data_IF_200033745611
#
_entry.id   IF_200033745611
#
_cell.length_a   1.000
_cell.length_b   1.000
_cell.length_c   1.000
_cell.angle_alpha   90.00
_cell.angle_beta   90.00
_cell.angle_gamma   90.00
#
_symmetry.space_group_name_H-M   'P 1'
#
loop_
_entity.id
_entity.type
_entity.pdbx_description
1 polymer ?
#
# COMPACT_ATOMS: atom_id res chain seq x y z
N UNK A 1 -5.65 -1.36 -3.60
CA UNK A 1 -4.67 -1.50 -2.56
C UNK A 1 -5.01 0.13 -1.35
N UNK A 2 -5.17 -0.07 -0.41
CA UNK A 2 -5.19 1.16 0.21
C UNK A 2 -4.27 1.62 0.79
N UNK A 3 -3.94 3.19 1.40
CA UNK A 3 -3.01 4.33 1.36
C UNK A 3 -2.30 3.63 3.35
N UNK A 4 -2.89 2.85 3.87
CA UNK A 4 -2.26 2.12 4.45
C UNK A 4 -1.06 0.96 4.16
N UNK A 5 -1.70 0.24 2.91
CA UNK A 5 -0.58 -0.17 2.28
C UNK A 5 0.64 0.23 1.50
N UNK A 6 0.41 1.30 0.98
CA UNK A 6 1.17 2.06 0.13
C UNK A 6 2.08 2.85 0.66
N UNK A 7 1.82 3.38 2.03
CA UNK A 7 2.84 4.01 2.77
C UNK A 7 4.37 3.15 3.11
N UNK A 8 3.66 1.93 3.70
CA UNK A 8 4.93 0.87 4.42
C UNK A 8 5.50 0.70 3.20
N UNK A 9 4.86 -0.11 2.02
CA UNK A 9 5.20 -0.20 0.89
C UNK A 9 6.78 0.74 0.25
N UNK A 10 6.24 1.93 0.14
CA UNK A 10 6.97 3.53 -0.01
C UNK A 10 8.14 3.15 0.33
N UNK A 11 8.00 2.93 2.21
CA UNK A 11 9.01 3.31 2.91
C UNK A 11 10.36 2.38 2.92
N UNK A 12 9.76 0.91 3.01
CA UNK A 12 10.72 0.02 2.33
C UNK A 12 11.32 -0.04 1.18
N UNK A 13 10.75 0.37 -0.17
CA UNK A 13 11.04 0.58 -1.22
C UNK A 13 12.20 1.88 -1.47
N UNK A 14 12.26 2.73 -0.65
CA UNK A 14 12.63 4.51 -0.76
C UNK A 14 13.86 4.07 0.47
N UNK A 15 15.41 4.57 -0.46
CA UNK A 15 16.43 4.78 0.48
C UNK A 15 16.12 5.86 1.40
N UNK A 16 16.54 5.45 3.06
CA UNK A 16 16.67 6.83 4.00
C UNK A 16 17.29 7.65 3.43
N UNK A 17 18.43 7.32 3.10
CA UNK A 17 19.48 8.25 3.01
C UNK A 17 19.90 9.49 1.42
N UNK A 18 19.61 8.43 0.56
CA UNK A 18 19.37 9.47 -0.62
C UNK A 18 17.86 9.61 -1.34
N UNK A 19 17.18 9.42 -0.65
CA UNK A 19 15.67 9.35 -0.81
C UNK A 19 15.28 8.92 -2.48
N UNK A 20 16.19 7.60 -2.91
CA UNK A 20 15.78 6.92 -4.38
C UNK A 20 14.58 5.72 -4.26
N UNK A 21 13.80 6.14 -4.93
CA UNK A 21 12.50 5.22 -5.03
C UNK A 21 12.88 3.57 -5.83
N UNK A 22 12.65 2.35 -5.54
CA UNK A 22 12.82 1.67 -6.23
C UNK A 22 11.49 0.41 -6.48
N UNK A 23 11.11 0.85 -7.36
CA UNK A 23 9.66 0.09 -7.76
C UNK A 23 9.19 -1.30 -7.98
N UNK A 24 10.65 -2.28 -8.01
CA UNK A 24 10.29 -4.05 -7.55
C UNK A 24 10.24 -3.81 -6.12
N UNK A 25 11.47 -3.50 -5.64
CA UNK A 25 11.06 -3.21 -3.87
C UNK A 25 9.87 -2.85 -3.71
N UNK A 26 9.30 -2.02 -4.08
CA UNK A 26 7.83 -1.51 -3.93
C UNK A 26 6.48 -2.65 -4.21
N UNK A 27 7.30 -3.42 -5.30
CA UNK A 27 6.27 -4.36 -6.07
C UNK A 27 6.11 -5.33 -5.05
N UNK A 28 6.80 -5.67 -4.42
CA UNK A 28 7.04 -7.20 -3.46
C UNK A 28 6.37 -6.67 -2.01
N UNK A 29 6.92 -5.34 -1.64
CA UNK A 29 6.91 -5.01 -0.40
C UNK A 29 4.73 -4.88 -0.24
N UNK A 30 4.59 -4.60 -1.17
CA UNK A 30 3.26 -4.16 -1.39
C UNK A 30 2.51 -5.60 -1.78
N UNK A 31 2.46 -6.61 -2.28
CA UNK A 31 2.09 -7.77 -2.57
C UNK A 31 2.45 -8.79 -1.13
N UNK A 32 3.19 -8.19 -0.32
CA UNK A 32 3.45 -9.14 1.22
C UNK A 32 2.83 -8.37 2.25
N UNK A 33 2.65 -7.22 2.04
CA UNK A 33 1.56 -5.82 3.05
C UNK A 33 0.21 -6.43 2.50
N UNK A 34 -0.12 -7.25 1.34
CA UNK A 34 -1.31 -8.07 1.07
C UNK A 34 -1.97 -9.12 2.63
N UNK A 35 -1.30 -9.98 2.99
CA UNK A 35 -1.45 -10.12 4.21
C UNK A 35 -2.39 -9.77 5.14
N UNK A 36 -2.30 -8.31 5.24
CA UNK A 36 -2.90 -7.60 6.25
C UNK A 36 -3.94 -6.59 5.53
N UNK A 37 -5.30 -6.73 6.50
CA UNK A 37 -6.26 -5.98 5.86
C UNK A 37 -7.06 -5.55 7.08
N UNK A 38 -7.42 -4.14 6.57
CA UNK A 38 -8.06 -3.65 7.87
C UNK A 38 -9.67 -4.08 8.71
N UNK A 39 -10.28 -5.16 7.55
CA UNK A 39 -11.37 -5.78 7.91
C UNK A 39 -10.79 -6.80 9.25
N UNK A 40 -9.65 -7.68 8.97
CA UNK A 40 -9.25 -8.28 10.09
C UNK A 40 -9.14 -7.98 11.45
N UNK A 41 -9.23 -5.91 11.62
CA UNK A 41 -9.13 -5.90 12.75
C UNK A 41 -10.17 -4.98 13.11
N UNK A 42 -10.65 -4.32 11.94
CA UNK A 42 -12.20 -3.32 12.11
C UNK A 42 -13.21 -4.05 11.08
N UNK A 43 -13.76 -4.74 10.93
CA UNK A 43 -14.43 -5.32 9.82
C UNK A 43 -15.23 -3.97 9.36
N UNK A 44 -16.13 -3.78 10.20
CA UNK A 44 -16.80 -2.59 10.20
C UNK A 44 -16.36 -1.21 9.11
N UNK A 45 -15.20 -0.45 9.24
CA UNK A 45 -14.32 0.32 8.37
C UNK A 45 -13.75 -0.38 6.93
N UNK A 46 -14.20 -1.87 6.64
CA UNK A 46 -14.39 -2.48 5.29
C UNK A 46 -14.72 -1.11 3.81
N UNK A 47 -13.53 -1.26 3.61
CA UNK A 47 -13.55 -0.30 1.96
C UNK A 47 -13.05 1.03 2.17
N UNK A 48 -12.82 1.43 3.51
CA UNK A 48 -11.69 3.23 3.92
C UNK A 48 -10.14 2.53 3.47
N UNK A 49 -10.21 3.56 2.49
CA UNK A 49 -8.72 3.25 2.10
C UNK A 49 -7.68 4.27 2.50
N UNK A 50 -8.00 4.89 3.39
CA UNK A 50 -6.96 5.97 4.27
C UNK A 50 -6.55 7.09 3.42
N UNK A 51 -7.50 7.27 2.08
CA UNK A 51 -6.67 8.97 1.44
C UNK A 51 -7.75 10.03 1.52
N UNK A 52 -9.11 9.34 2.25
CA UNK A 52 -10.11 10.34 2.88
C UNK A 52 -10.25 10.58 3.73
N UNK A 53 -9.28 11.50 4.82
CA UNK A 53 -9.24 12.19 6.29
C UNK A 53 -10.77 12.14 6.51
N UNK A 54 -11.65 13.18 5.62
CA UNK A 54 -13.15 13.43 6.11
C UNK A 54 -13.85 12.27 6.75
N UNK A 55 -13.48 10.51 5.78
CA UNK A 55 -14.64 9.42 5.97
C UNK A 55 -14.13 9.01 7.51
N UNK A 56 -12.17 9.13 7.92
CA UNK A 56 -11.64 8.26 8.40
C UNK A 56 -11.69 9.46 10.07
N UNK A 57 -12.11 11.18 9.68
CA UNK A 57 -12.47 11.63 11.17
C UNK A 57 -14.16 11.69 11.75
N UNK A 58 -15.30 10.45 11.34
CA UNK A 58 -16.13 10.54 11.31
C UNK A 58 -16.10 9.80 12.70
N UNK A 59 -17.49 9.74 13.74
CA UNK A 59 -17.49 9.26 14.93
C UNK A 59 -17.85 7.99 15.09
N UNK A 60 -18.28 7.77 13.47
CA UNK A 60 -18.14 6.18 13.46
C UNK A 60 -16.51 5.41 13.10
N UNK A 61 -16.02 6.00 12.58
CA UNK A 61 -14.54 5.59 12.00
C UNK A 61 -13.64 5.78 13.47
N UNK A 62 -13.77 6.97 14.19
CA UNK A 62 -13.37 6.69 15.36
C UNK A 62 -13.49 5.78 16.62
N UNK A 63 -14.92 5.76 16.74
CA UNK A 63 -15.31 4.33 17.49
C UNK A 63 -14.59 3.17 16.99
N UNK A 64 -14.69 2.87 15.83
CA UNK A 64 -14.00 1.50 15.30
C UNK A 64 -12.59 1.54 15.81
N UNK A 65 -11.94 2.34 15.79
CA UNK A 65 -10.63 2.49 16.14
C UNK A 65 -10.32 2.08 17.81
N UNK A 66 -11.46 2.87 18.23
CA UNK A 66 -11.35 2.96 19.92
C UNK A 66 -11.68 1.28 20.02
N UNK A 67 -12.49 0.64 18.84
CA UNK A 67 -13.06 -0.54 19.89
C UNK A 67 -12.02 -1.77 19.27
N UNK A 68 -11.34 -1.47 18.38
CA UNK A 68 -10.26 -1.93 17.81
C UNK A 68 -8.97 -2.63 19.37
N UNK A 69 -8.91 -1.36 19.65
CA UNK A 69 -7.97 -1.24 20.86
C UNK A 69 -8.75 -2.09 22.03
N UNK A 70 -9.18 -1.97 22.59
CA UNK A 70 -10.26 -2.57 23.47
C UNK A 70 -10.44 -3.98 23.49
N UNK A 71 -10.56 -4.80 22.28
CA UNK A 71 -10.46 -5.96 21.71
C UNK A 71 -9.06 -6.51 21.89
N UNK A 72 -7.71 -5.24 21.86
CA UNK A 72 -6.72 -5.89 21.78
C UNK A 72 -6.26 -6.36 20.37
N UNK A 73 -7.11 -6.35 19.47
CA UNK A 73 -6.95 -6.32 17.79
C UNK A 73 -6.22 -5.47 17.34
N UNK A 74 -5.90 -4.05 17.63
CA UNK A 74 -4.91 -3.47 17.27
C UNK A 74 -3.73 -2.92 18.60
N UNK A 75 -2.84 -2.52 18.69
CA UNK A 75 -1.84 -1.94 19.62
C UNK A 75 -2.85 -0.44 19.92
N UNK A 76 -2.84 -0.64 21.31
CA UNK A 76 -3.34 1.27 21.82
C UNK A 76 -2.24 2.25 21.58
N UNK A 77 -0.64 1.69 21.80
CA UNK A 77 0.26 3.09 22.46
C UNK A 77 0.51 3.61 21.18
N UNK A 78 0.17 4.67 20.80
CA UNK A 78 1.25 5.63 19.97
C UNK A 78 2.45 5.76 20.01
N UNK A 79 2.84 5.97 21.20
CA UNK A 79 4.63 6.20 21.72
C UNK A 79 5.07 5.54 21.63
N UNK A 80 4.03 3.74 21.27
CA UNK A 80 5.16 3.22 20.89
C UNK A 80 6.08 2.54 18.87
N UNK A 81 4.80 4.08 18.66
CA UNK A 81 5.14 3.64 17.18
C UNK A 81 6.83 4.02 16.51
N UNK A 82 7.01 5.32 16.73
CA UNK A 82 8.00 5.69 16.50
C UNK A 82 9.30 4.90 16.74
N UNK A 83 9.26 3.79 17.62
CA UNK A 83 10.53 3.11 18.43
C UNK A 83 10.45 1.81 17.63
N UNK A 84 9.23 1.17 17.39
CA UNK A 84 8.57 0.11 16.62
C UNK A 84 8.65 0.61 15.17
N UNK A 85 8.66 1.23 14.30
CA UNK A 85 9.48 1.71 12.71
C UNK A 85 10.52 1.49 12.92
N UNK A 86 11.39 2.48 13.74
CA UNK A 86 13.13 2.39 14.32
C UNK A 86 13.77 1.24 13.99
N UNK A 87 12.50 -0.14 15.01
CA UNK A 87 13.02 -1.30 14.81
C UNK A 87 12.88 -2.39 13.85
N UNK A 88 11.76 -2.13 13.19
CA UNK A 88 11.19 -2.75 12.30
C UNK A 88 12.15 -2.85 10.86
N UNK A 89 11.72 -0.91 10.75
CA UNK A 89 11.66 -0.56 8.90
C UNK A 89 13.20 -0.95 8.92
N UNK A 90 14.38 -0.83 9.82
CA UNK A 90 16.03 -1.19 9.00
C UNK A 90 15.97 -2.83 8.99
N UNK A 91 14.99 -3.96 9.42
CA UNK A 91 15.18 -5.23 9.09
C UNK A 91 14.63 -5.69 8.14
N UNK A 92 13.25 -4.87 7.49
CA UNK A 92 12.27 -5.30 6.16
C UNK A 92 13.22 -4.72 5.39
N UNK A 93 13.90 -3.63 5.25
CA UNK A 93 14.74 -3.09 4.41
C UNK A 93 16.47 -4.04 3.90
N UNK A 94 16.54 -4.77 5.19
CA UNK A 94 17.61 -5.70 4.91
C UNK A 94 17.08 -7.03 4.14
N UNK A 95 15.87 -7.32 4.97
CA UNK A 95 15.19 -8.42 3.97
C UNK A 95 15.03 -8.48 2.61
N UNK A 96 14.66 -7.04 2.43
CA UNK A 96 14.31 -7.09 1.14
C UNK A 96 15.87 -6.48 0.14
N UNK A 97 16.88 -6.30 0.90
CA UNK A 97 18.33 -6.43 0.07
C UNK A 97 18.65 -7.38 0.19
N UNK A 98 18.33 -8.38 0.91
CA UNK A 98 18.77 -9.68 1.15
C UNK A 98 17.48 -10.50 -0.50
N UNK A 99 16.47 -10.37 -1.06
CA UNK A 99 16.17 -10.86 -1.61
C UNK A 99 16.11 -10.34 -3.11
N UNK A 100 17.00 -9.01 -2.72
CA UNK A 100 17.08 -8.40 -4.15
C UNK A 100 18.71 -8.79 -4.87
N UNK A 101 19.10 -9.41 -3.85
CA UNK A 101 20.31 -10.23 -3.79
C UNK A 101 20.44 -11.48 -4.56
N UNK A 102 19.10 -12.47 -4.12
CA UNK A 102 18.34 -13.86 -4.93
C UNK A 102 17.68 -13.55 -6.14
N UNK A 103 16.73 -12.71 -6.30
CA UNK A 103 15.75 -12.45 -7.47
C UNK A 103 16.11 -11.28 -8.18
N UNK A 104 15.41 -11.45 -9.73
CA UNK A 104 15.08 -10.46 -10.35
C UNK A 104 14.44 -9.18 -9.99
N UNK A 105 14.61 -8.27 -8.91
CA UNK A 105 13.62 -7.10 -8.65
C UNK A 105 13.44 -6.31 -9.20
N UNK A 106 13.64 -6.10 -10.92
CA UNK A 106 13.68 -5.48 -11.85
C UNK A 106 11.99 -5.47 -12.34
N UNK A 107 11.98 -4.53 -13.29
CA UNK A 107 10.52 -4.46 -13.88
C UNK A 107 10.42 -5.73 -14.74
N UNK A 108 11.61 -6.14 -15.33
CA UNK A 108 11.55 -7.17 -16.19
C UNK A 108 11.47 -8.61 -15.31
N UNK A 109 11.90 -8.84 -14.66
CA UNK A 109 12.05 -9.38 -13.88
C UNK A 109 11.11 -10.07 -12.83
N UNK A 110 9.81 -8.98 -12.63
CA UNK A 110 9.09 -9.01 -11.81
C UNK A 110 7.43 -9.06 -12.94
N UNK A 111 7.70 -8.65 -14.41
CA UNK A 111 6.69 -8.56 -15.30
C UNK A 111 5.90 -7.46 -14.96
N UNK A 112 6.47 -6.43 -14.53
CA UNK A 112 6.04 -5.08 -13.92
C UNK A 112 6.52 -4.37 -15.15
N UNK A 113 5.44 -3.19 -15.92
CA UNK A 113 5.58 -2.24 -17.36
C UNK A 113 6.30 -1.72 -16.73
N UNK A 114 7.50 -0.80 -17.62
CA UNK A 114 8.12 0.08 -16.87
C UNK A 114 7.40 1.52 -16.68
N UNK A 115 8.14 2.32 -16.36
CA UNK A 115 7.49 3.69 -15.50
C UNK A 115 6.14 3.59 -15.40
N UNK A 116 5.23 2.80 -14.91
CA UNK A 116 4.07 2.84 -14.55
C UNK A 116 3.90 2.78 -12.90
N UNK A 117 4.84 2.34 -12.12
CA UNK A 117 5.11 2.45 -10.85
C UNK A 117 6.08 3.90 -10.18
N UNK A 118 5.60 4.63 -9.30
CA UNK A 118 6.17 5.71 -8.75
C UNK A 118 6.44 5.92 -7.37
N UNK A 119 7.25 6.57 -6.89
CA UNK A 119 7.38 7.20 -5.43
C UNK A 119 5.81 7.32 -5.17
N UNK A 120 4.68 8.28 -5.59
CA UNK A 120 3.16 8.17 -5.19
C UNK A 120 2.63 6.85 -5.57
N UNK A 121 3.18 5.56 -5.96
CA UNK A 121 2.73 4.43 -6.22
C UNK A 121 2.12 4.40 -7.44
N UNK A 122 1.28 3.59 -8.00
CA UNK A 122 0.66 3.48 -9.37
C UNK A 122 -0.12 4.47 -9.57
N UNK A 123 -0.04 4.62 -11.11
CA UNK A 123 -1.04 5.67 -11.75
C UNK A 123 -1.85 4.69 -11.68
N UNK A 124 -2.98 5.48 -11.25
CA UNK A 124 -4.45 4.47 -11.02
C UNK A 124 -4.80 5.34 -12.43
N UNK A 125 -5.50 4.35 -13.67
CA UNK A 125 -6.35 5.58 -14.26
C UNK A 125 -7.48 4.93 -13.86
N UNK A 126 -7.79 5.69 -12.86
CA UNK A 126 -9.43 5.81 -12.45
C UNK A 126 -10.53 5.63 -13.34
N UNK A 127 -10.42 5.58 -14.57
CA UNK A 127 -11.40 5.43 -15.67
C UNK A 127 -11.09 4.74 -17.03
N UNK A 128 -10.35 3.85 -16.56
CA UNK A 128 -9.84 2.57 -17.58
C UNK A 128 -10.44 0.95 -17.31
N UNK A 129 -11.10 0.04 -17.96
CA UNK A 129 -10.88 -1.04 -17.60
C UNK A 129 -9.79 -1.69 -17.21
N UNK A 130 -9.89 -2.64 -16.31
CA UNK A 130 -8.51 -3.48 -15.37
C UNK A 130 -8.26 -3.95 -16.64
N UNK A 131 -6.88 -3.58 -17.42
CA UNK A 131 -5.65 -3.97 -17.77
C UNK A 131 -4.47 -4.70 -17.09
N UNK A 132 -4.44 -6.09 -17.63
CA UNK A 132 -3.62 -7.02 -16.73
C UNK A 132 -2.58 -6.57 -17.25
N UNK A 133 -2.08 -5.69 -18.07
CA UNK A 133 -0.61 -5.41 -18.57
C UNK A 133 -0.14 -3.97 -17.95
N UNK A 134 -1.20 -3.20 -17.05
CA UNK A 134 -1.30 -2.03 -16.37
C UNK A 134 -0.63 -2.15 -15.07
N UNK A 135 0.08 -1.82 -14.39
CA UNK A 135 0.77 -1.97 -13.15
C UNK A 135 -0.20 -1.98 -11.77
N UNK A 136 -1.15 -1.01 -12.21
CA UNK A 136 -2.55 -0.64 -11.13
C UNK A 136 -3.28 -1.79 -10.93
N UNK A 137 -3.90 -2.16 -12.21
CA UNK A 137 -4.68 -3.37 -12.07
C UNK A 137 -3.81 -4.75 -11.88
N UNK A 138 -2.79 -5.02 -12.34
CA UNK A 138 -1.43 -6.13 -12.32
C UNK A 138 -1.63 -6.27 -10.97
N UNK A 139 -1.63 -5.43 -9.66
CA UNK A 139 -0.90 -5.48 -8.54
C UNK A 139 -1.91 -5.78 -7.78
N UNK A 140 -3.45 -5.02 -8.39
CA UNK A 140 -4.60 -5.41 -7.40
C UNK A 140 -5.32 -6.55 -7.76
N UNK A 141 -4.85 -7.30 -8.74
CA UNK A 141 -5.39 -8.77 -8.98
C UNK A 141 -4.29 -9.59 -8.68
N UNK A 142 -2.79 -9.41 -8.82
CA UNK A 142 -2.10 -10.24 -7.71
C UNK A 142 -2.24 -10.22 -6.42
N UNK A 143 -2.80 -8.84 -5.77
CA UNK A 143 -3.03 -9.03 -4.15
C UNK A 143 -4.51 -9.72 -3.95
N UNK A 144 -5.22 -9.95 -4.86
CA UNK A 144 -6.56 -10.86 -4.89
C UNK A 144 -6.62 -12.05 -4.96
N UNK A 145 -5.63 -12.35 -6.66
CA UNK A 145 -5.52 -13.53 -6.37
C UNK A 145 -4.04 -14.36 -5.96
N UNK A 146 -3.56 -14.24 -5.65
CA UNK A 146 -2.49 -14.69 -5.22
C UNK A 146 -2.71 -15.12 -3.88
N UNK A 147 -4.10 -14.64 -3.05
CA UNK A 147 -3.85 -14.96 -1.36
C UNK A 147 -5.43 -15.88 -1.23
N UNK A 148 -4.77 -16.95 -0.20
CA UNK A 148 -5.98 -17.65 0.10
C UNK A 148 -6.88 -17.04 1.66
N UNK A 149 -7.47 -17.40 1.97
CA UNK A 149 -8.37 -17.46 3.23
C UNK A 149 -9.10 -16.18 3.39
N UNK A 150 -9.64 -15.22 1.90
CA UNK A 150 -10.85 -15.01 1.96
C UNK A 150 -12.05 -15.61 2.46
N UNK A 151 -12.98 -14.60 3.00
CA UNK A 151 -14.55 -15.07 3.61
C UNK A 151 -15.50 -15.74 2.34
N UNK A 152 -15.33 -15.02 1.23
CA UNK A 152 -16.25 -15.09 -0.13
C UNK A 152 -15.51 -15.47 -1.55
N UNK A 153 -15.80 -16.76 -2.59
CA UNK A 153 -15.86 -16.52 -3.97
C UNK A 153 -15.25 -15.52 -4.68
N UNK A 154 -15.88 -14.33 -4.66
CA UNK A 154 -15.41 -12.70 -4.87
C UNK A 154 -14.15 -12.50 -4.05
N UNK A 155 -13.57 -12.99 -3.43
CA UNK A 155 -12.56 -12.07 -2.30
C UNK A 155 -13.04 -10.95 -2.14
N UNK A 156 -13.95 -10.22 -1.57
CA UNK A 156 -14.41 -9.24 -1.31
C UNK A 156 -13.91 -8.87 0.00
N UNK A 157 -13.94 -9.93 1.19
CA UNK A 157 -13.91 -9.58 2.16
C UNK A 157 -12.20 -10.61 2.93
N UNK A 158 -12.19 -10.15 4.00
CA UNK A 158 -10.90 -10.85 4.62
C UNK A 158 -10.83 -11.18 6.02
N UNK A 159 -12.06 -11.45 6.85
CA UNK A 159 -11.98 -11.44 8.35
C UNK A 159 -10.83 -12.14 8.97
N UNK A 160 -10.47 -13.17 7.89
CA UNK A 160 -9.34 -14.12 8.92
C UNK A 160 -7.98 -14.21 8.40
N UNK A 161 -6.91 -14.51 8.54
CA UNK A 161 -5.80 -14.63 8.36
C UNK A 161 -5.39 -14.71 6.58
N UNK A 162 -4.80 -13.99 5.77
CA UNK A 162 -4.44 -14.55 4.28
C UNK A 162 -3.44 -15.20 4.33
N UNK A 163 -3.32 -16.02 3.43
CA UNK A 163 -2.04 -16.66 3.15
C UNK A 163 -1.79 -16.93 1.72
N UNK A 164 0.05 -16.41 1.33
CA UNK A 164 0.09 -16.62 -0.12
C UNK A 164 0.11 -17.62 -0.68
N UNK A 165 0.04 -18.05 -2.19
CA UNK A 165 -0.90 -18.88 -2.40
C UNK A 165 0.84 -19.68 -2.73
N UNK A 166 1.15 -20.93 -2.92
CA UNK A 166 2.62 -22.03 -2.81
C UNK A 166 2.45 -21.68 -4.89
N UNK A 167 1.49 -21.56 -5.64
CA UNK A 167 1.54 -22.30 -7.12
C UNK A 167 0.83 -20.15 -7.61
N UNK A 168 0.84 -19.31 -8.51
CA UNK A 168 0.19 -18.77 -9.25
C UNK A 168 -0.51 -19.30 -10.11
N UNK A 169 -2.03 -18.84 -9.70
CA UNK A 169 -3.20 -19.36 -11.31
C UNK A 169 -2.31 -18.57 -12.50
N UNK A 170 -1.46 -17.78 -12.28
CA UNK A 170 -1.03 -17.16 -13.85
C UNK A 170 0.04 -16.77 -13.74
N UNK A 171 1.21 -17.60 -15.00
CA UNK A 171 2.62 -17.46 -15.02
C UNK A 171 3.00 -15.82 -15.15
N UNK A 172 2.09 -15.32 -15.20
CA UNK A 172 2.88 -13.58 -15.19
C UNK A 172 2.85 -13.09 -13.64
N UNK A 173 2.38 -13.30 -12.60
CA UNK A 173 2.49 -13.31 -11.78
C UNK A 173 3.61 -14.47 -10.35
N UNK A 174 4.19 -14.90 -11.24
CA UNK A 174 4.49 -16.08 -10.48
C UNK A 174 6.29 -15.61 -9.92
N UNK A 175 6.74 -14.64 -10.93
CA UNK A 175 8.25 -14.00 -10.06
C UNK A 175 7.98 -12.92 -8.97
N UNK A 176 6.91 -12.42 -9.00
CA UNK A 176 6.57 -11.21 -7.99
C UNK A 176 6.20 -12.41 -6.99
N UNK A 177 5.47 -12.92 -7.17
CA UNK A 177 4.81 -14.59 -5.79
C UNK A 177 6.04 -15.05 -5.26
N UNK A 178 7.04 -15.36 -6.01
CA UNK A 178 8.48 -15.92 -5.78
C UNK A 178 9.13 -15.53 -4.89
N UNK A 179 9.26 -14.07 -5.70
CA UNK A 179 10.26 -12.83 -4.44
C UNK A 179 9.54 -12.37 -3.17
N UNK A 180 8.23 -12.63 -3.23
CA UNK A 180 7.19 -11.98 -2.37
C UNK A 180 7.51 -13.41 -1.25
N UNK A 181 7.24 -14.77 -1.42
CA UNK A 181 7.21 -15.85 -0.73
C UNK A 181 8.83 -15.60 -0.28
N UNK A 182 9.90 -15.73 -0.93
CA UNK A 182 10.94 -15.72 0.28
C UNK A 182 11.19 -14.48 0.94
N UNK A 183 11.62 -13.33 0.56
CA UNK A 183 10.94 -12.08 1.24
C UNK A 183 10.26 -12.17 2.48
N UNK A 184 9.02 -12.95 2.76
CA UNK A 184 8.21 -12.60 4.00
C UNK A 184 8.90 -14.58 4.58
N UNK A 185 9.68 -15.31 3.92
CA UNK A 185 10.24 -16.04 5.00
C UNK A 185 11.60 -15.58 5.41
N UNK A 186 12.30 -14.82 4.90
CA UNK A 186 12.81 -14.21 6.40
C UNK A 186 12.38 -14.25 7.83
N UNK A 187 13.02 -14.32 8.76
CA UNK A 187 12.58 -14.38 10.57
C UNK A 187 12.22 -13.13 10.98
N UNK A 188 11.20 -12.92 11.22
CA UNK A 188 10.21 -12.34 12.19
C UNK A 188 9.90 -10.76 10.91
N UNK A 189 9.83 -10.99 9.30
CA UNK A 189 9.46 -10.47 8.65
C UNK A 189 8.05 -10.08 8.76
N UNK A 190 7.22 -11.49 8.42
CA UNK A 190 6.04 -11.35 8.77
C UNK A 190 5.12 -10.28 9.76
N UNK A 191 5.30 -10.83 11.22
CA UNK A 191 5.46 -9.89 12.11
C UNK A 191 5.81 -8.67 12.31
N UNK A 192 6.83 -8.28 11.88
CA UNK A 192 7.04 -6.81 11.74
C UNK A 192 6.13 -6.06 10.35
N UNK A 193 5.92 -6.80 9.23
CA UNK A 193 5.32 -6.00 8.54
C UNK A 193 3.85 -5.72 8.78
N UNK A 194 3.69 -6.95 10.04
CA UNK A 194 1.84 -6.73 10.66
C UNK A 194 1.88 -5.80 11.58
N UNK A 195 3.32 -5.27 12.14
CA UNK A 195 3.14 -3.89 13.48
C UNK A 195 3.42 -2.57 12.69
N UNK A 196 4.05 -2.80 11.31
CA UNK A 196 4.57 -1.71 10.80
C UNK A 196 2.90 -1.44 10.01
N UNK A 197 2.19 -2.33 9.48
CA UNK A 197 0.61 -2.11 9.23
C UNK A 197 -0.61 -1.19 10.13
N UNK A 198 -0.27 -2.19 11.60
CA UNK A 198 -1.16 -1.56 12.50
C UNK A 198 -0.86 0.00 13.10
N UNK A 199 0.69 0.04 12.69
CA UNK A 199 0.73 1.34 13.31
C UNK A 199 0.67 2.26 12.09
N UNK A 200 0.51 2.20 10.71
CA UNK A 200 0.19 2.83 9.67
C UNK A 200 -1.52 3.27 9.80
N UNK A 201 -2.32 2.59 9.66
CA UNK A 201 -3.93 2.24 10.15
C UNK A 201 -3.77 3.36 11.46
N UNK A 202 -3.38 3.38 12.88
CA UNK A 202 -3.71 4.26 13.64
C UNK A 202 -3.05 5.45 13.46
N UNK A 203 -1.62 5.25 12.46
CA UNK A 203 -1.34 6.97 12.27
C UNK A 203 -2.52 7.76 11.25
N UNK A 204 -2.88 6.85 10.39
CA UNK A 204 -3.97 7.58 9.28
C UNK A 204 -5.23 8.05 10.07
N UNK A 205 -5.56 6.91 11.03
CA UNK A 205 -6.83 7.32 11.34
C UNK A 205 -6.72 8.41 12.93
N UNK A 206 -5.63 8.99 13.12
CA UNK A 206 -5.21 9.87 14.58
C UNK A 206 -5.14 11.18 13.67
N UNK A 207 -4.38 10.95 12.87
CA UNK A 207 -4.13 12.28 11.62
C UNK A 207 -5.63 13.34 11.07
N UNK A 208 -6.31 12.23 10.91
CA UNK A 208 -7.54 12.36 9.71
C UNK A 208 -8.36 13.45 10.19
N UNK A 209 -8.25 13.95 11.34
CA UNK A 209 -9.40 15.17 12.30
C UNK A 209 -8.50 16.52 11.78
N UNK A 210 -7.35 16.52 12.20
CA UNK A 210 -6.09 17.25 11.79
C UNK A 210 -5.84 17.76 10.27
N UNK A 211 -5.71 16.81 9.82
CA UNK A 211 -5.69 17.09 8.50
C UNK A 211 -7.02 17.28 7.37
N UNK A 212 -8.35 16.71 7.99
CA UNK A 212 -9.46 17.59 7.51
C UNK A 212 -9.78 19.51 7.91
N UNK A 213 -9.01 19.68 9.32
CA UNK A 213 -8.88 21.09 9.57
C UNK A 213 -7.99 21.78 9.03
N UNK A 214 -6.81 21.14 8.22
CA UNK A 214 -6.43 21.48 7.38
C UNK A 214 -6.32 21.75 6.02
N UNK A 215 -7.05 20.88 5.86
CA UNK A 215 -7.85 20.94 4.38
C UNK A 215 -6.77 19.48 3.44
N UNK A 216 -6.09 19.17 4.02
CA UNK A 216 -4.93 18.04 3.78
C UNK A 216 -6.40 16.57 3.34
N UNK A 217 -5.62 16.35 2.39
CA UNK A 217 -6.08 14.71 1.25
C UNK A 217 -6.97 14.69 0.84
N UNK A 218 -7.69 13.89 -0.02
CA UNK A 218 -8.29 13.36 -0.86
C UNK A 218 -9.85 14.18 -0.51
N UNK A 219 -10.46 15.11 -1.16
CA UNK A 219 -11.75 15.55 -1.40
C UNK A 219 -12.29 15.58 -2.78
N UNK A 220 -13.92 14.85 -1.87
CA UNK A 220 -14.50 14.12 -3.34
C UNK A 220 -14.53 15.65 -4.36
N UNK A 221 -14.82 16.22 -4.24
CA UNK A 221 -14.95 17.82 -4.77
C UNK A 221 -14.24 18.19 -5.48
N UNK A 222 -12.79 18.00 -5.39
CA UNK A 222 -11.48 17.54 -6.31
C UNK A 222 -11.26 16.90 -7.07
N UNK A 223 -12.01 15.84 -7.69
CA UNK A 223 -12.00 14.83 -8.70
C UNK A 223 -10.34 13.78 -7.99
N UNK A 224 -10.06 12.37 -8.55
CA UNK A 224 -9.16 11.15 -8.11
C UNK A 224 -7.94 12.71 -7.87
N UNK A 225 -6.94 12.06 -6.77
CA UNK A 225 -5.63 13.16 -6.68
C UNK A 225 -4.67 12.99 -7.53
N UNK A 226 -5.16 11.47 -8.36
CA UNK A 226 -3.97 11.32 -9.22
C UNK A 226 -4.03 11.48 -10.41
N UNK A 227 -5.32 11.99 -11.10
CA UNK A 227 -5.95 12.60 -12.23
C UNK A 227 -5.85 13.79 -12.24
N UNK A 228 -5.07 14.40 -11.24
CA UNK A 228 -4.96 16.17 -11.74
C UNK A 228 -3.34 16.53 -11.54
N UNK A 229 -2.19 15.54 -11.26
CA UNK A 229 -1.02 15.88 -12.03
C UNK A 229 -1.21 16.28 -13.63
N UNK A 230 -2.35 15.55 -14.55
CA UNK A 230 -1.63 16.25 -15.66
C UNK A 230 -1.87 17.50 -15.67
N UNK A 231 -2.91 17.84 -14.88
CA UNK A 231 -3.67 19.56 -15.26
C UNK A 231 -2.82 20.63 -14.94
N UNK A 232 -1.29 20.44 -13.87
CA UNK A 232 -0.92 21.09 -13.15
C UNK A 232 0.56 21.14 -14.24
N UNK A 233 0.60 20.59 -14.60
CA UNK A 233 2.02 20.22 -16.10
C UNK A 233 1.51 20.95 -17.75
N UNK A 234 0.32 20.94 -17.76
CA UNK A 234 -0.02 21.90 -19.05
C UNK A 234 -0.56 23.45 -18.48
N UNK A 235 -0.78 23.73 -17.23
CA UNK A 235 -0.67 25.08 -16.23
C UNK A 235 0.72 25.62 -16.21
N UNK A 236 1.66 24.69 -16.49
CA UNK A 236 3.31 25.63 -16.13
C UNK A 236 4.01 25.81 -17.44
N UNK A 237 3.29 25.41 -18.54
CA UNK A 237 3.93 25.78 -19.94
C UNK A 237 4.29 27.23 -19.76
N UNK A 238 5.38 28.28 -20.03
CA UNK A 238 5.20 29.56 -20.48
C UNK A 238 4.87 29.75 -21.93
N UNK A 239 3.42 29.96 -22.56
CA UNK A 239 3.21 30.41 -23.69
C UNK A 239 4.21 31.18 -24.24
N UNK A 240 4.30 30.60 -25.37
CA UNK A 240 5.34 31.60 -26.08
C UNK A 240 4.38 32.65 -26.53
N UNK A 241 5.81 33.85 -26.61
CA UNK A 241 4.90 35.37 -26.65
C UNK A 241 4.14 35.41 -28.52
N UNK A 242 3.16 36.12 -28.27
CA UNK A 242 2.50 36.12 -29.61
C UNK A 242 3.23 37.00 -29.93
N UNK A 243 3.79 36.95 -31.56
CA UNK A 243 3.91 37.85 -32.47
C UNK A 243 3.33 37.89 -33.56
N UNK A 244 2.63 38.66 -33.91
CA UNK A 244 1.74 38.57 -34.66
C UNK A 244 0.48 39.62 -34.34
#
# INVERSE_FOLDING_TARGET
MCKFHKDVARDIATDPVTGDFNAGHYAVAMLAMGHFRMEQYMPEMYHADGFVPAELATESAQGALKAAFNRAAMRSCPHAMQRDYDKFMPMVRDAMAKTAAQFDLTHEGLNIAPGKITKDGYKATCCAQPDPTINGPFMDYAIVYLFDGYDDAEKTMATGKLTLLEESPSAQHEGIRMATEYFIAHDGILPALQQLFEDTVVKIFKDAPAAVAEGRGYQETKGCIMCHDDERRDAAAPKPPKNG
#
